data_IF_204855440214
#
_entry.id   IF_204855440214
#
_cell.length_a   1.000
_cell.length_b   1.000
_cell.length_c   1.000
_cell.angle_alpha   90.00
_cell.angle_beta   90.00
_cell.angle_gamma   90.00
#
_symmetry.space_group_name_H-M   'P 1'
#
loop_
_entity.id
_entity.type
_entity.pdbx_description
1 polymer ?
#
# COMPACT_ATOMS: atom_id res chain seq x y z
N UNK A 1 -12.76 -5.98 11.23
CA UNK A 1 -11.30 -6.60 11.62
C UNK A 1 -10.00 -6.55 11.70
N UNK A 2 -9.80 -5.10 11.93
CA UNK A 2 -8.68 -4.71 12.44
C UNK A 2 -8.06 -4.20 14.02
N UNK A 3 -8.96 -4.81 14.89
CA UNK A 3 -8.96 -4.45 16.56
C UNK A 3 -8.46 -5.78 16.90
N UNK A 4 -8.17 -6.83 16.06
CA UNK A 4 -7.59 -7.88 16.78
C UNK A 4 -6.36 -8.80 16.46
N UNK A 5 -5.36 -7.88 15.49
CA UNK A 5 -4.23 -8.02 15.03
C UNK A 5 -3.18 -7.45 15.80
N UNK A 6 -3.19 -8.07 17.02
CA UNK A 6 -1.46 -8.06 17.41
C UNK A 6 -0.64 -8.91 17.41
N UNK A 7 -0.71 -8.75 15.72
CA UNK A 7 0.60 -10.12 15.31
C UNK A 7 2.11 -9.56 15.54
N UNK A 8 2.27 -9.80 16.70
CA UNK A 8 3.96 -10.65 16.68
C UNK A 8 4.27 -10.82 15.24
N UNK A 9 5.27 -9.77 15.13
CA UNK A 9 6.08 -10.18 14.10
C UNK A 9 7.08 -11.60 14.68
N UNK A 10 7.27 -12.47 14.92
CA UNK A 10 8.32 -13.39 15.64
C UNK A 10 9.43 -13.26 15.36
N UNK A 11 10.13 -12.98 14.21
CA UNK A 11 11.58 -12.31 13.69
C UNK A 11 11.51 -11.00 13.75
N UNK A 12 10.99 -9.87 14.32
CA UNK A 12 11.22 -8.58 14.42
C UNK A 12 11.03 -8.02 15.57
N UNK A 13 11.93 -6.83 15.84
CA UNK A 13 11.43 -5.88 16.62
C UNK A 13 10.02 -5.41 16.86
N UNK A 14 9.61 -5.49 18.07
CA UNK A 14 7.91 -5.37 18.29
C UNK A 14 8.05 -3.44 17.60
N UNK A 15 7.15 -3.32 16.66
CA UNK A 15 6.65 -2.13 15.63
C UNK A 15 5.67 -1.55 16.15
N UNK A 16 5.09 -0.23 16.62
CA UNK A 16 4.09 0.40 17.10
C UNK A 16 2.92 0.16 15.22
N UNK A 17 1.89 0.20 15.56
CA UNK A 17 0.65 0.34 14.74
C UNK A 17 1.16 1.42 13.54
N UNK A 18 0.96 1.75 12.62
CA UNK A 18 0.46 2.85 11.93
C UNK A 18 -0.97 3.69 12.56
N UNK A 19 -0.53 4.36 12.66
CA UNK A 19 -1.99 5.48 12.80
C UNK A 19 -2.58 5.65 11.45
N UNK A 20 -3.62 5.13 11.58
CA UNK A 20 -5.07 5.63 10.42
C UNK A 20 -4.63 7.13 9.90
N UNK A 21 -4.32 7.45 8.52
CA UNK A 21 -4.47 9.10 8.58
C UNK A 21 -5.41 9.34 8.39
N UNK A 22 -6.38 8.71 8.06
CA UNK A 22 -8.27 9.24 7.75
C UNK A 22 -9.13 9.17 9.45
N UNK A 23 -8.49 8.80 10.60
CA UNK A 23 -9.05 8.43 11.50
C UNK A 23 -9.74 7.50 12.27
N UNK A 24 -9.76 6.69 10.58
CA UNK A 24 -10.55 5.40 11.21
C UNK A 24 -10.23 4.38 10.32
N UNK A 25 -9.59 3.41 10.44
CA UNK A 25 -9.13 2.12 9.80
C UNK A 25 -9.93 1.27 8.59
N UNK A 26 -10.93 1.44 8.83
CA UNK A 26 -12.06 0.71 8.15
C UNK A 26 -12.00 1.55 6.74
N UNK A 27 -12.31 3.00 6.76
CA UNK A 27 -11.84 3.98 5.57
C UNK A 27 -10.60 4.19 5.16
N UNK A 28 -9.87 3.75 5.73
CA UNK A 28 -8.41 3.75 5.31
C UNK A 28 -8.43 1.89 4.00
N UNK A 29 -8.55 0.96 5.01
CA UNK A 29 -9.20 -0.20 4.33
C UNK A 29 -9.82 0.50 3.13
N UNK A 30 -11.04 1.06 2.79
CA UNK A 30 -11.74 0.86 1.71
C UNK A 30 -10.96 2.09 1.00
N UNK A 31 -9.71 3.22 1.01
CA UNK A 31 -9.12 3.84 0.29
C UNK A 31 -8.21 2.97 -0.36
N UNK A 32 -7.55 1.94 0.34
CA UNK A 32 -6.64 0.71 -0.10
C UNK A 32 -6.91 0.04 -0.93
N UNK A 33 -8.22 -0.07 -0.79
CA UNK A 33 -8.90 -1.35 -1.57
C UNK A 33 -9.00 -0.60 -2.78
N UNK A 34 -10.00 0.49 -3.08
CA UNK A 34 -10.57 0.98 -4.04
C UNK A 34 -9.55 2.03 -4.88
N UNK A 35 -8.31 1.74 -4.26
CA UNK A 35 -6.94 2.78 -4.99
C UNK A 35 -6.42 1.47 -5.37
N UNK A 36 -6.42 0.50 -5.04
CA UNK A 36 -5.98 -1.24 -5.66
C UNK A 36 -7.12 -1.24 -7.32
N UNK A 37 -8.01 -1.12 -6.83
CA UNK A 37 -9.45 -1.39 -8.39
C UNK A 37 -8.97 -0.73 -9.38
N UNK A 38 -9.38 0.62 -8.66
CA UNK A 38 -8.89 1.92 -9.86
C UNK A 38 -7.41 1.23 -10.75
N UNK A 39 -6.81 1.48 -9.58
CA UNK A 39 -5.06 1.21 -10.69
C UNK A 39 -4.97 0.05 -11.71
N UNK A 40 -5.88 -1.36 -11.21
CA UNK A 40 -6.17 -2.57 -12.00
C UNK A 40 -6.54 -2.21 -12.68
N UNK A 41 -7.75 -1.37 -12.94
CA UNK A 41 -8.26 -1.10 -14.17
C UNK A 41 -8.10 -0.19 -14.90
N UNK A 42 -6.74 0.29 -14.67
CA UNK A 42 -6.39 2.05 -15.67
C UNK A 42 -5.22 1.19 -16.41
N UNK A 43 -4.32 0.09 -15.28
CA UNK A 43 -3.17 -0.58 -15.82
C UNK A 43 -3.44 -1.90 -16.56
N UNK A 44 -4.95 -2.68 -16.90
CA UNK A 44 -4.87 -3.35 -17.61
C UNK A 44 -6.44 -3.96 -17.99
N UNK A 45 -6.83 -2.86 -19.15
CA UNK A 45 -8.17 -2.52 -19.15
C UNK A 45 -8.26 -4.05 -20.34
N UNK A 46 -7.42 -4.25 -21.27
CA UNK A 46 -7.38 -5.31 -22.22
C UNK A 46 -6.64 -6.45 -22.03
N UNK A 47 -6.38 -6.85 -20.22
CA UNK A 47 -5.16 -8.17 -20.33
C UNK A 47 -3.77 -7.75 -20.66
N UNK A 48 -3.45 -6.70 -21.16
CA UNK A 48 -2.14 -6.84 -22.09
C UNK A 48 -0.92 -5.47 -21.43
N UNK A 49 -1.43 -5.12 -20.27
CA UNK A 49 -1.47 -3.69 -19.67
C UNK A 49 0.16 -4.05 -18.86
N UNK A 50 0.48 -3.29 -17.46
CA UNK A 50 1.07 -3.57 -16.39
C UNK A 50 0.92 -4.27 -15.73
N UNK A 51 1.55 -5.33 -15.63
CA UNK A 51 1.47 -6.49 -14.59
C UNK A 51 2.44 -7.45 -14.48
N UNK A 52 2.79 -8.11 -13.01
CA UNK A 52 4.53 -8.86 -13.08
C UNK A 52 3.66 -10.43 -13.50
N UNK A 53 4.75 -10.69 -14.11
CA UNK A 53 4.89 -11.92 -14.91
C UNK A 53 4.19 -12.22 -16.30
N UNK A 54 4.02 -13.69 -16.57
CA UNK A 54 4.09 -13.47 -18.36
C UNK A 54 2.30 -13.19 -17.98
N UNK A 55 2.22 -13.09 -19.48
CA UNK A 55 0.62 -12.76 -20.11
C UNK A 55 -0.35 -14.06 -19.80
N UNK A 56 0.14 -15.19 -19.67
CA UNK A 56 -0.50 -16.15 -19.65
C UNK A 56 -1.29 -15.93 -18.32
N UNK A 57 -0.37 -15.57 -16.85
CA UNK A 57 -0.68 -15.85 -15.57
C UNK A 57 -0.37 -14.37 -15.08
N UNK A 58 -0.71 -13.34 -15.09
CA UNK A 58 -0.27 -11.76 -14.44
C UNK A 58 -0.78 -11.73 -13.17
N UNK A 59 0.19 -10.74 -12.65
CA UNK A 59 -0.41 -10.39 -11.35
C UNK A 59 -0.70 -8.97 -11.98
N UNK A 60 -1.63 -8.29 -11.37
CA UNK A 60 -2.08 -7.09 -11.48
C UNK A 60 -1.29 -5.76 -10.61
N UNK A 61 -1.11 -4.55 -11.46
CA UNK A 61 -0.11 -3.73 -11.22
C UNK A 61 0.08 -3.15 -9.55
N UNK A 62 -0.79 -3.62 -8.81
CA UNK A 62 -1.13 -2.87 -7.36
C UNK A 62 -1.27 -4.44 -6.49
N UNK A 63 -1.44 -5.34 -6.82
CA UNK A 63 -1.69 -6.53 -6.44
C UNK A 63 -0.54 -7.54 -6.09
N UNK A 64 0.41 -7.36 -7.19
CA UNK A 64 1.64 -7.42 -7.14
C UNK A 64 2.60 -7.31 -6.42
N UNK A 65 2.11 -6.49 -5.42
CA UNK A 65 2.57 -4.97 -3.94
C UNK A 65 1.99 -5.03 -2.97
N UNK A 66 1.09 -6.30 -2.58
CA UNK A 66 0.43 -6.06 -1.90
C UNK A 66 1.33 -5.47 -0.50
N UNK A 67 0.68 -4.67 0.18
CA UNK A 67 1.23 -4.50 1.80
C UNK A 67 2.80 -3.79 1.52
N UNK A 68 2.77 -3.03 0.58
CA UNK A 68 3.98 -2.13 0.37
C UNK A 68 3.33 -0.72 0.17
N UNK A 69 3.80 -0.19 1.29
CA UNK A 69 3.46 1.56 1.59
C UNK A 69 4.70 2.39 1.27
N UNK A 70 5.85 1.83 1.51
CA UNK A 70 7.10 2.42 1.51
C UNK A 70 8.31 1.31 1.39
N UNK A 71 9.21 2.11 1.42
CA UNK A 71 10.49 1.77 1.29
C UNK A 71 11.04 0.43 2.18
N UNK A 72 11.42 -0.49 1.85
CA UNK A 72 11.63 -1.90 2.43
C UNK A 72 10.76 -2.73 3.76
N UNK A 73 9.63 -2.09 2.91
CA UNK A 73 8.12 -3.11 3.26
C UNK A 73 8.34 -4.43 3.53
N UNK A 74 8.05 -5.52 4.40
CA UNK A 74 7.81 -6.87 4.12
C UNK A 74 6.80 -7.13 5.50
N UNK A 75 6.16 -8.57 5.11
CA UNK A 75 5.18 -8.85 5.57
C UNK A 75 4.61 -8.37 7.34
N UNK A 76 3.68 -7.66 7.86
CA UNK A 76 3.76 -7.17 9.15
C UNK A 76 4.31 -5.67 8.73
N UNK A 77 5.06 -5.21 7.85
CA UNK A 77 5.73 -4.23 7.68
C UNK A 77 5.17 -3.45 6.97
N UNK A 78 4.55 -2.17 6.36
CA UNK A 78 4.21 -1.37 5.63
C UNK A 78 5.22 -0.68 4.68
N UNK A 79 6.88 -0.79 5.40
CA UNK A 79 7.44 0.06 4.68
C UNK A 79 7.84 1.09 5.66
N UNK A 80 8.91 2.13 4.81
CA UNK A 80 9.21 3.21 5.99
C UNK A 80 8.23 4.73 4.99
N UNK A 81 7.50 4.82 6.01
CA UNK A 81 6.03 5.93 5.42
C UNK A 81 6.41 7.65 6.38
N UNK A 82 6.30 8.38 5.62
CA UNK A 82 5.55 9.47 6.26
C UNK A 82 4.69 9.92 7.82
N UNK A 83 5.31 10.60 8.42
CA UNK A 83 4.48 10.31 9.75
C UNK A 83 4.07 11.97 9.86
N UNK A 84 2.51 12.39 10.32
CA UNK A 84 2.41 13.71 10.77
C UNK A 84 2.39 13.72 11.97
N UNK A 85 3.51 14.95 12.49
CA UNK A 85 3.86 15.16 13.78
C UNK A 85 2.68 15.67 14.83
N UNK A 86 1.51 16.02 14.05
CA UNK A 86 0.27 16.48 14.71
C UNK A 86 -0.69 15.87 15.12
N UNK A 87 -1.23 14.56 14.49
CA UNK A 87 -2.05 13.77 14.61
C UNK A 87 -1.72 11.99 15.08
N UNK A 88 -0.13 11.78 14.48
CA UNK A 88 0.76 10.76 14.23
C UNK A 88 0.02 9.92 13.35
N UNK A 89 -0.39 9.93 12.67
CA UNK A 89 -0.93 9.19 11.21
C UNK A 89 -0.01 8.64 10.46
N UNK A 90 0.14 7.60 9.63
CA UNK A 90 1.45 7.50 8.89
C UNK A 90 0.47 7.32 7.07
N UNK A 91 1.50 7.68 6.73
CA UNK A 91 1.07 8.08 5.51
C UNK A 91 1.88 8.23 4.15
N UNK A 92 1.71 8.02 2.67
CA UNK A 92 2.89 8.46 1.65
C UNK A 92 2.02 9.37 0.69
N UNK A 93 0.89 9.33 0.51
CA UNK A 93 0.17 10.37 -0.43
C UNK A 93 -0.19 11.50 0.50
N UNK A 94 -0.22 12.73 -0.35
CA UNK A 94 -0.91 14.14 0.00
C UNK A 94 -1.91 14.11 -1.06
N UNK A 95 -3.34 14.38 -0.25
CA UNK A 95 -4.47 14.84 -1.09
C UNK A 95 -4.95 15.86 -1.53
N UNK A 96 -5.89 16.22 -1.60
CA UNK A 96 -6.71 17.72 -1.83
C UNK A 96 -7.32 17.90 -0.28
N UNK A 97 -6.67 19.37 -0.20
CA UNK A 97 -7.51 20.19 0.99
C UNK A 97 -6.78 19.53 2.39
N UNK A 98 -5.00 19.47 2.26
CA UNK A 98 -4.28 18.76 3.40
C UNK A 98 -4.68 17.02 3.62
N UNK A 99 -5.53 16.92 3.26
CA UNK A 99 -5.79 14.78 3.63
C UNK A 99 -4.25 14.59 3.09
N UNK A 100 -4.50 13.04 3.77
CA UNK A 100 -3.43 12.35 4.04
C UNK A 100 -3.64 11.00 3.62
N UNK A 101 -3.01 10.06 2.91
CA UNK A 101 -3.62 8.85 2.79
C UNK A 101 -2.54 7.64 2.31
N UNK A 102 -2.59 6.29 2.69
CA UNK A 102 -1.67 5.30 2.63
C UNK A 102 -1.90 4.94 1.50
N UNK A 103 -1.18 4.87 0.44
CA UNK A 103 -1.56 4.19 -1.14
C UNK A 103 -0.59 3.39 -1.35
N UNK A 104 -1.07 1.81 -1.90
CA UNK A 104 -0.32 1.08 -2.45
C UNK A 104 0.64 0.83 -3.40
N UNK A 105 2.22 0.13 -3.17
CA UNK A 105 3.14 0.69 -4.42
C UNK A 105 2.69 0.27 -5.37
N UNK A 106 2.87 0.45 -6.49
CA UNK A 106 2.74 -0.06 -8.39
C UNK A 106 4.19 -1.20 -8.65
N UNK A 107 3.35 -2.25 -9.26
CA UNK A 107 4.46 -2.72 -10.34
C UNK A 107 5.24 -1.82 -10.90
N UNK A 108 6.62 -1.61 -10.83
CA UNK A 108 7.04 -1.05 -12.95
C UNK A 108 7.30 -1.83 -13.32
N UNK A 109 7.48 -1.89 -14.29
CA UNK A 109 7.48 -3.58 -15.46
C UNK A 109 9.29 -3.02 -16.07
N UNK A 110 9.77 -1.79 -15.68
CA UNK A 110 11.06 -1.25 -16.05
C UNK A 110 12.21 -1.78 -14.69
N UNK A 111 12.01 -1.23 -14.33
CA UNK A 111 12.73 -2.03 -12.96
C UNK A 111 12.41 -3.44 -12.29
N UNK A 112 11.76 -3.39 -13.05
CA UNK A 112 10.69 -5.10 -12.20
C UNK A 112 10.61 -5.06 -10.27
N UNK A 113 10.18 -3.99 -10.06
CA UNK A 113 10.08 -3.90 -8.68
C UNK A 113 8.38 -2.77 -8.65
N UNK A 114 8.09 -3.22 -6.93
CA UNK A 114 7.46 -2.18 -6.35
C UNK A 114 7.75 -0.93 -6.20
N UNK A 115 6.95 0.08 -6.87
CA UNK A 115 7.31 1.59 -6.89
C UNK A 115 6.65 2.11 -5.69
N UNK A 116 6.93 2.67 -4.51
CA UNK A 116 6.28 3.37 -3.58
C UNK A 116 6.29 4.59 -3.95
N UNK A 117 5.55 5.83 -3.28
CA UNK A 117 5.47 7.35 -3.46
C UNK A 117 6.45 7.66 -2.52
N UNK A 118 6.99 6.82 -1.36
CA UNK A 118 7.88 7.63 -0.81
C UNK A 118 9.01 6.59 -0.42
#
# INVERSE_FOLDING_TARGET
MLTTLRRYCPLGPPRERPVAPNADVGVDGIIINLATLLAATVTNPFNDGYFQGPATAPLEAVSACTGIFGSGAYPGYPGRVLVDKSTGASFNAHGTNGRKYLLPAMWDPQSSACKTLV
#
